data_IF_797016881768
#
_entry.id   IF_797016881768
#
_cell.length_a   1.000
_cell.length_b   1.000
_cell.length_c   1.000
_cell.angle_alpha   90.00
_cell.angle_beta   90.00
_cell.angle_gamma   90.00
#
_symmetry.space_group_name_H-M   'P 1'
#
loop_
_entity.id
_entity.type
_entity.pdbx_description
1 polymer ?
#
# COMPACT_ATOMS: atom_id res chain seq x y z
N UNK A 1 14.49 1.29 40.09
CA UNK A 1 13.37 0.49 39.48
C UNK A 1 13.30 -0.24 38.94
N UNK A 2 13.40 -1.22 39.59
CA UNK A 2 13.57 -2.53 38.52
C UNK A 2 12.52 -2.59 36.88
N UNK A 3 13.03 -2.81 35.98
CA UNK A 3 11.94 -3.22 34.79
C UNK A 3 12.93 -3.83 33.50
N UNK A 4 13.35 -5.13 34.15
CA UNK A 4 14.23 -5.89 33.33
C UNK A 4 13.02 -6.71 32.09
N UNK A 5 12.16 -6.08 31.77
CA UNK A 5 11.05 -5.98 30.75
C UNK A 5 11.49 -5.73 30.07
N UNK A 6 12.06 -6.41 28.59
CA UNK A 6 12.46 -5.72 27.07
C UNK A 6 11.05 -5.06 26.99
N UNK A 7 11.05 -3.67 26.29
CA UNK A 7 9.49 -2.53 26.06
C UNK A 7 9.30 -3.51 24.62
N UNK A 8 9.90 -3.75 24.00
CA UNK A 8 9.55 -4.06 22.79
C UNK A 8 8.94 -5.88 22.19
N UNK A 9 8.90 -6.18 23.79
CA UNK A 9 8.09 -7.77 23.21
C UNK A 9 6.67 -7.88 22.60
N UNK A 10 5.90 -7.25 23.32
CA UNK A 10 4.78 -7.04 22.70
C UNK A 10 4.39 -6.71 20.92
N UNK A 11 4.85 -5.51 20.73
CA UNK A 11 5.08 -5.60 19.33
C UNK A 11 6.09 -6.60 18.67
N UNK A 12 7.13 -7.14 19.16
CA UNK A 12 7.46 -8.32 18.83
C UNK A 12 6.92 -9.56 18.13
N UNK A 13 6.22 -9.58 19.43
CA UNK A 13 4.92 -10.78 19.43
C UNK A 13 3.86 -10.41 17.85
N UNK A 14 3.51 -9.34 18.28
CA UNK A 14 2.60 -9.15 17.36
C UNK A 14 2.97 -9.02 15.51
N UNK A 15 3.93 -8.21 15.24
CA UNK A 15 4.76 -8.33 14.28
C UNK A 15 5.18 -10.44 13.49
N UNK A 16 5.22 -10.92 14.68
CA UNK A 16 5.78 -12.32 14.21
C UNK A 16 4.63 -13.08 13.57
N UNK A 17 3.62 -12.66 14.69
CA UNK A 17 1.61 -13.22 14.69
C UNK A 17 1.45 -12.93 13.41
N UNK A 18 1.30 -11.36 12.84
CA UNK A 18 1.03 -10.99 11.54
C UNK A 18 1.73 -11.50 10.20
N UNK A 19 2.98 -11.57 10.52
CA UNK A 19 3.95 -12.06 9.28
C UNK A 19 3.34 -13.71 8.86
N UNK A 20 3.38 -14.46 9.90
CA UNK A 20 3.41 -15.78 9.80
C UNK A 20 2.04 -15.97 9.63
N UNK A 21 0.53 -15.13 9.59
CA UNK A 21 -0.48 -15.46 9.20
C UNK A 21 -0.70 -14.41 7.75
N UNK A 22 0.32 -13.62 7.53
CA UNK A 22 0.80 -13.19 6.25
C UNK A 22 1.51 -14.15 5.26
N UNK A 23 2.65 -14.84 5.31
CA UNK A 23 2.95 -15.72 5.01
C UNK A 23 1.99 -17.30 4.86
N UNK A 24 1.05 -17.69 5.62
CA UNK A 24 0.27 -18.56 5.14
C UNK A 24 -0.85 -18.31 4.24
N UNK A 25 -1.34 -17.02 4.12
CA UNK A 25 -2.11 -16.68 3.87
C UNK A 25 -1.38 -16.50 2.20
N UNK A 26 -0.15 -16.16 1.88
CA UNK A 26 0.61 -15.92 0.56
C UNK A 26 0.67 -17.14 -0.13
N UNK A 27 0.98 -18.73 1.15
CA UNK A 27 1.12 -20.00 0.30
C UNK A 27 -0.03 -20.12 0.19
N UNK A 28 -1.26 -20.03 0.31
CA UNK A 28 -2.75 -20.31 0.20
C UNK A 28 -2.86 -19.73 -1.24
N UNK A 29 -2.65 -18.32 -1.25
CA UNK A 29 -3.06 -17.76 -2.74
C UNK A 29 -2.54 -18.22 -3.60
N UNK A 30 -0.86 -18.57 -3.85
CA UNK A 30 -0.45 -18.89 -4.65
C UNK A 30 -0.87 -20.61 -5.07
N UNK A 31 -1.16 -21.54 -3.67
CA UNK A 31 -1.46 -22.51 -4.36
C UNK A 31 -2.64 -22.57 -4.73
N UNK A 32 -3.59 -21.45 -5.02
CA UNK A 32 -4.88 -21.42 -5.34
C UNK A 32 -4.56 -20.48 -6.76
N UNK A 33 -3.58 -20.12 -7.11
CA UNK A 33 -2.82 -19.28 -8.48
C UNK A 33 -4.10 -17.91 -8.04
N UNK A 34 -4.12 -17.43 -6.94
CA UNK A 34 -4.65 -16.23 -6.83
C UNK A 34 -3.74 -15.44 -7.25
N UNK A 35 -3.37 -13.85 -7.18
CA UNK A 35 -2.69 -12.65 -7.56
C UNK A 35 -2.42 -12.42 -6.08
N UNK A 36 -1.22 -12.86 -5.72
CA UNK A 36 -0.62 -12.35 -4.33
C UNK A 36 0.03 -11.22 -4.05
N UNK A 37 -0.30 -9.76 -3.36
CA UNK A 37 0.70 -8.75 -3.28
C UNK A 37 0.74 -8.18 -2.10
N UNK A 38 2.29 -8.64 -1.31
CA UNK A 38 2.74 -8.28 -0.17
C UNK A 38 3.86 -8.52 0.00
N UNK A 39 4.69 -7.43 0.29
CA UNK A 39 6.39 -7.48 0.73
C UNK A 39 6.88 -7.65 2.20
N UNK A 40 6.09 -7.27 2.85
CA UNK A 40 6.34 -6.77 4.06
C UNK A 40 6.54 -8.13 5.20
N UNK A 41 6.28 -9.67 5.07
CA UNK A 41 5.52 -10.59 5.89
C UNK A 41 7.04 -11.60 6.39
N UNK A 42 8.16 -11.48 6.15
CA UNK A 42 9.27 -11.56 5.89
C UNK A 42 9.94 -10.91 6.82
N UNK A 43 9.97 -9.50 6.18
CA UNK A 43 10.41 -8.57 7.41
C UNK A 43 9.86 -8.26 8.47
N UNK A 44 8.46 -8.29 8.44
CA UNK A 44 7.94 -8.02 9.90
C UNK A 44 7.87 -9.83 11.01
N UNK A 45 8.59 -10.54 10.37
CA UNK A 45 8.84 -11.89 11.35
C UNK A 45 10.18 -11.68 11.64
N UNK A 46 11.12 -11.59 11.10
CA UNK A 46 12.06 -11.13 11.14
C UNK A 46 12.75 -9.62 12.06
N UNK A 47 12.17 -8.58 11.71
CA UNK A 47 11.71 -7.66 12.77
C UNK A 47 11.14 -8.03 14.30
N UNK A 48 10.04 -8.65 14.39
CA UNK A 48 9.52 -9.18 14.98
C UNK A 48 10.19 -9.85 16.22
N UNK A 49 11.11 -10.46 15.99
CA UNK A 49 11.59 -12.08 16.81
C UNK A 49 13.22 -10.89 17.08
N UNK A 50 13.83 -9.49 16.13
CA UNK A 50 14.61 -8.77 16.95
C UNK A 50 13.93 -8.15 17.92
N UNK A 51 12.93 -7.57 17.73
CA UNK A 51 12.51 -6.91 19.00
C UNK A 51 12.40 -7.58 20.20
N UNK A 52 11.57 -8.84 20.12
CA UNK A 52 11.85 -9.97 21.25
C UNK A 52 13.31 -10.10 21.96
N UNK A 53 14.23 -10.18 21.07
CA UNK A 53 15.53 -10.17 21.54
C UNK A 53 15.89 -8.98 22.31
N UNK A 54 14.89 -7.83 22.31
CA UNK A 54 15.66 -6.30 22.57
C UNK A 54 16.56 -5.63 21.89
N UNK A 55 16.34 -5.60 20.60
CA UNK A 55 17.03 -5.18 19.72
C UNK A 55 16.70 -3.66 19.78
N UNK A 56 17.23 -2.47 20.27
CA UNK A 56 17.08 -1.08 20.37
C UNK A 56 16.97 -0.39 19.24
N UNK A 57 17.93 -0.69 18.08
CA UNK A 57 18.27 -0.59 16.74
C UNK A 57 17.62 -0.82 15.87
N UNK A 58 17.03 -2.31 15.96
CA UNK A 58 15.73 -2.88 15.16
C UNK A 58 14.43 -1.80 15.38
N UNK A 59 13.99 -1.75 17.42
CA UNK A 59 12.95 -0.65 17.38
C UNK A 59 13.58 0.80 16.52
N UNK A 60 14.43 1.50 16.88
CA UNK A 60 14.67 3.11 16.21
C UNK A 60 13.94 2.37 14.86
N UNK A 61 15.07 1.63 13.72
CA UNK A 61 14.71 1.48 12.69
C UNK A 61 13.16 1.51 12.30
N UNK A 62 12.33 0.59 13.14
CA UNK A 62 11.32 0.73 12.60
C UNK A 62 10.12 1.26 12.75
N UNK A 63 10.58 2.56 14.21
CA UNK A 63 9.66 3.57 14.30
C UNK A 63 9.86 4.67 13.67
N UNK A 64 11.05 4.90 12.61
CA UNK A 64 10.99 5.49 11.53
C UNK A 64 10.70 5.11 10.11
N UNK A 65 10.82 3.72 10.03
CA UNK A 65 9.68 2.98 8.75
C UNK A 65 8.25 3.15 8.97
N UNK A 66 8.14 2.99 9.88
CA UNK A 66 6.79 3.07 10.20
C UNK A 66 6.08 4.22 10.22
N UNK A 67 6.99 5.12 10.72
CA UNK A 67 6.32 6.52 10.08
C UNK A 67 6.39 7.28 8.88
N UNK A 68 7.08 6.34 7.92
CA UNK A 68 7.33 6.82 6.60
C UNK A 68 5.86 6.09 6.20
N UNK A 69 5.60 4.68 6.33
CA UNK A 69 4.65 4.02 5.99
C UNK A 69 3.05 4.27 6.36
N UNK A 70 2.75 4.69 7.74
CA UNK A 70 1.84 5.15 7.88
C UNK A 70 1.27 6.57 7.03
N UNK A 71 2.31 7.30 6.75
CA UNK A 71 2.25 8.42 5.72
C UNK A 71 1.71 8.44 4.68
N UNK A 72 2.63 7.15 4.38
CA UNK A 72 2.31 6.49 2.69
C UNK A 72 1.06 5.92 2.48
N UNK A 73 0.76 5.33 3.35
CA UNK A 73 -0.71 4.08 2.97
C UNK A 73 -2.32 5.21 3.60
N UNK A 74 -2.05 5.70 4.67
CA UNK A 74 -2.95 6.81 5.24
C UNK A 74 -3.30 7.96 3.55
N UNK A 75 -1.93 8.53 3.51
CA UNK A 75 -2.29 9.58 2.31
C UNK A 75 -3.01 8.75 0.73
N UNK A 76 -2.45 7.41 0.46
CA UNK A 76 -2.94 6.89 -0.82
C UNK A 76 -4.35 5.93 -0.23
N UNK A 77 -4.63 5.87 0.88
CA UNK A 77 -6.10 5.10 1.21
C UNK A 77 -6.92 6.92 1.14
N UNK A 78 -6.69 7.71 1.34
CA UNK A 78 -7.55 8.85 0.91
C UNK A 78 -7.70 9.48 -0.39
N UNK A 79 -6.35 9.58 -0.84
CA UNK A 79 -6.07 9.70 -2.69
C UNK A 79 -6.51 8.40 -3.53
N UNK A 80 -6.41 7.53 -3.38
CA UNK A 80 -7.31 6.18 -4.08
C UNK A 80 -8.38 6.77 -5.00
N UNK A 81 -9.73 6.71 -4.10
CA UNK A 81 -11.17 7.40 -4.61
C UNK A 81 -11.06 7.86 -6.02
N UNK A 82 -9.58 9.30 -6.45
CA UNK A 82 -9.67 9.78 -6.98
C UNK A 82 -8.81 9.58 -8.25
N UNK A 83 -8.08 8.55 -7.93
CA UNK A 83 -6.89 8.13 -9.14
C UNK A 83 -7.52 7.35 -10.51
N UNK A 84 -8.67 7.16 -10.07
CA UNK A 84 -9.82 7.11 -11.18
C UNK A 84 -10.87 7.56 -11.44
N UNK A 85 -11.44 7.86 -12.71
CA UNK A 85 -12.55 8.73 -12.83
C UNK A 85 -13.84 8.53 -11.83
N UNK A 86 -14.44 9.28 -10.96
CA UNK A 86 -15.45 9.26 -9.85
C UNK A 86 -16.53 8.52 -10.70
N UNK A 87 -17.04 8.73 -11.87
CA UNK A 87 -17.72 7.98 -12.48
C UNK A 87 -18.08 6.32 -12.66
N UNK A 88 -16.85 5.85 -12.78
CA UNK A 88 -16.36 4.81 -12.87
C UNK A 88 -15.79 4.57 -11.15
N UNK A 89 -15.47 5.03 -10.47
CA UNK A 89 -15.36 4.28 -9.09
C UNK A 89 -16.43 4.36 -8.61
N UNK A 90 -18.00 4.85 -9.10
CA UNK A 90 -19.05 4.34 -8.12
C UNK A 90 -20.24 3.47 -9.45
N UNK A 91 -19.71 3.18 -10.40
CA UNK A 91 -19.83 2.01 -11.03
C UNK A 91 -19.33 0.86 -10.66
N UNK A 92 -18.25 0.84 -10.10
CA UNK A 92 -17.43 -0.28 -9.68
C UNK A 92 -17.76 -0.62 -8.00
N UNK A 93 -18.72 0.56 -7.60
CA UNK A 93 -19.07 0.04 -6.41
C UNK A 93 -21.29 -0.36 -6.64
N UNK A 94 -21.36 0.10 -7.53
CA UNK A 94 -22.81 -0.59 -8.17
C UNK A 94 -22.85 -1.89 -8.65
N UNK A 95 -21.68 -2.10 -8.84
CA UNK A 95 -21.29 -3.86 -9.92
C UNK A 95 -20.78 -4.49 -8.81
N UNK A 96 -19.92 -4.16 -7.87
CA UNK A 96 -19.30 -5.16 -7.50
C UNK A 96 -19.25 -4.27 -5.49
N UNK A 97 -20.01 -4.12 -4.99
CA UNK A 97 -20.35 -3.49 -3.97
C UNK A 97 -19.56 -3.79 -2.57
N UNK A 98 -19.66 -5.23 -2.88
CA UNK A 98 -18.84 -6.35 -1.10
C UNK A 98 -17.47 -5.97 -1.51
N UNK A 99 -17.13 -6.12 -2.95
CA UNK A 99 -15.25 -6.61 -3.52
C UNK A 99 -14.90 -4.70 -2.86
N UNK A 100 -15.45 -3.78 -3.35
CA UNK A 100 -15.00 -2.61 -3.09
C UNK A 100 -14.87 -2.45 -1.85
N UNK A 101 -16.29 -2.32 -0.95
CA UNK A 101 -16.29 -2.13 0.39
C UNK A 101 -14.88 -3.06 1.15
N UNK A 102 -15.14 -5.15 1.03
CA UNK A 102 -14.02 -5.26 1.76
C UNK A 102 -12.95 -5.00 1.40
N UNK A 103 -12.26 -4.66 -0.13
CA UNK A 103 -11.36 -4.19 -0.31
C UNK A 103 -10.92 -2.90 0.69
N UNK A 104 -11.81 -1.80 1.17
CA UNK A 104 -11.46 -0.81 1.99
C UNK A 104 -11.10 -1.04 3.19
N UNK A 105 -12.41 -1.78 3.89
CA UNK A 105 -12.65 -2.74 5.15
C UNK A 105 -10.70 -3.12 5.42
N UNK A 106 -10.70 -4.12 4.65
CA UNK A 106 -8.88 -4.74 4.67
C UNK A 106 -8.35 -3.81 4.56
N UNK A 107 -7.62 -3.32 3.82
CA UNK A 107 -6.84 -1.50 3.95
C UNK A 107 -7.14 -1.13 4.65
N UNK A 108 -8.50 -0.11 5.44
CA UNK A 108 -8.24 0.03 6.64
C UNK A 108 -8.04 -0.41 7.94
N UNK A 109 -7.75 -1.95 7.87
CA UNK A 109 -7.24 -2.60 8.97
C UNK A 109 -5.69 -2.68 9.00
N UNK A 110 -5.49 -2.80 7.77
CA UNK A 110 -4.05 -2.91 7.75
C UNK A 110 -3.39 -2.17 8.08
N UNK A 111 -3.54 -1.11 8.02
CA UNK A 111 -3.72 0.46 7.96
C UNK A 111 -3.31 0.79 9.60
N UNK A 112 -4.56 0.47 10.45
CA UNK A 112 -5.37 0.24 11.80
C UNK A 112 -3.92 -0.41 12.76
N UNK A 113 -3.53 -1.52 12.26
CA UNK A 113 -2.38 -2.57 12.72
C UNK A 113 -1.27 -1.64 12.52
N UNK A 114 -0.91 -1.07 11.33
CA UNK A 114 0.40 -0.23 11.26
C UNK A 114 0.46 1.00 11.95
N UNK A 115 -0.66 2.03 12.40
CA UNK A 115 -0.88 2.98 13.04
C UNK A 115 -0.24 2.58 14.82
N UNK A 116 -1.08 1.41 14.85
CA UNK A 116 -0.77 0.84 16.24
C UNK A 116 0.26 0.72 16.58
N UNK A 117 1.12 -0.05 15.42
CA UNK A 117 2.70 -0.69 15.85
C UNK A 117 3.51 0.70 16.02
N UNK A 118 3.18 1.83 15.04
CA UNK A 118 3.83 2.90 15.02
C UNK A 118 3.97 4.35 16.64
N UNK A 119 2.57 3.78 17.00
CA UNK A 119 2.10 4.51 17.85
C UNK A 119 2.79 3.66 19.28
N UNK A 120 2.87 1.86 18.87
CA UNK A 120 3.32 1.31 20.38
C UNK A 120 4.88 1.55 20.02
N UNK A 121 5.50 1.89 19.23
CA UNK A 121 7.13 2.07 19.41
C UNK A 121 7.60 3.23 19.37
N UNK A 122 6.60 4.41 19.53
CA UNK A 122 6.66 5.83 20.30
C UNK A 122 5.99 5.71 21.36
N UNK A 123 5.49 4.94 22.41
CA UNK A 123 5.48 4.96 23.45
C UNK A 123 6.39 5.49 24.66
N UNK A 124 6.15 5.63 25.87
CA UNK A 124 7.28 5.74 26.61
C UNK A 124 8.28 5.44 27.15
N UNK A 125 7.71 3.79 27.41
CA UNK A 125 8.61 2.86 27.79
C UNK A 125 9.90 2.63 26.28
N UNK A 126 9.11 2.24 25.40
CA UNK A 126 10.20 2.16 24.23
C UNK A 126 10.92 3.66 23.80
N UNK A 127 10.44 5.39 24.17
CA UNK A 127 11.27 6.45 24.38
C UNK A 127 12.58 6.38 25.31
N UNK A 128 11.98 5.76 26.26
CA UNK A 128 13.21 5.63 27.54
C UNK A 128 14.35 4.67 26.92
N UNK A 129 13.87 3.96 26.85
CA UNK A 129 15.06 2.55 26.64
C UNK A 129 16.03 3.05 24.99
N UNK A 130 14.88 3.61 24.11
CA UNK A 130 15.70 4.71 23.17
C UNK A 130 17.05 5.54 23.59
N UNK A 131 16.23 6.25 24.82
CA UNK A 131 17.57 7.45 25.07
C UNK A 131 18.58 6.78 26.26
N UNK A 132 18.28 5.70 26.72
CA UNK A 132 19.15 5.24 27.92
C UNK A 132 20.37 5.01 26.27
N UNK A 133 19.54 4.12 25.21
CA UNK A 133 21.02 3.87 24.44
C UNK A 133 21.68 4.72 23.66
N UNK A 134 20.71 5.99 23.72
CA UNK A 134 21.91 7.15 23.17
C UNK A 134 21.09 7.77 22.52
N UNK A 135 19.81 6.89 21.53
CA UNK A 135 19.13 7.58 20.56
C UNK A 135 18.17 8.71 21.03
N UNK A 136 18.18 9.22 19.88
CA UNK A 136 17.20 10.62 19.14
C UNK A 136 15.71 10.48 19.73
N UNK A 137 15.08 10.65 20.73
CA UNK A 137 13.30 10.48 20.67
C UNK A 137 12.53 11.04 20.07
N UNK A 138 12.93 12.18 19.65
CA UNK A 138 12.00 13.43 18.98
C UNK A 138 10.83 12.91 17.66
N UNK A 139 9.59 13.44 17.55
CA UNK A 139 9.06 12.40 16.69
C UNK A 139 9.86 12.96 15.08
N UNK A 140 9.40 11.33 14.12
CA UNK A 140 10.40 11.12 12.71
C UNK A 140 9.48 12.36 11.98
N UNK A 141 9.70 13.62 11.88
CA UNK A 141 8.77 14.44 10.88
C UNK A 141 9.28 14.16 9.74
N UNK A 142 10.52 13.64 9.37
CA UNK A 142 11.17 13.37 8.37
C UNK A 142 10.81 12.52 7.43
N UNK A 143 10.50 11.58 8.64
CA UNK A 143 9.65 10.19 7.75
C UNK A 143 8.41 10.59 7.60
N UNK A 144 7.93 11.45 7.80
CA UNK A 144 5.89 11.85 7.86
C UNK A 144 6.35 12.81 6.47
N UNK A 145 6.86 13.66 6.28
CA UNK A 145 7.44 14.22 4.92
C UNK A 145 7.72 13.94 4.19
N UNK A 146 8.78 12.33 3.92
CA UNK A 146 8.85 11.94 2.78
C UNK A 146 8.05 10.83 2.18
N UNK A 147 7.17 10.45 3.63
CA UNK A 147 5.65 9.33 3.39
C UNK A 147 4.73 10.68 2.12
N UNK A 148 4.80 11.64 2.80
CA UNK A 148 3.56 12.51 2.25
C UNK A 148 4.26 12.94 0.49
N UNK A 149 5.34 13.43 0.75
CA UNK A 149 6.25 13.43 -0.51
C UNK A 149 5.90 12.40 -1.97
N UNK A 150 6.34 11.32 -1.28
CA UNK A 150 5.89 9.81 -1.93
C UNK A 150 4.66 10.05 -2.44
N UNK A 151 3.65 9.89 -1.71
CA UNK A 151 2.07 10.12 -2.63
C UNK A 151 1.76 11.10 -3.44
N UNK A 152 2.31 12.32 -3.04
CA UNK A 152 2.37 13.05 -4.15
C UNK A 152 2.86 12.93 -5.54
N UNK A 153 4.26 12.62 -5.39
CA UNK A 153 5.01 11.92 -6.07
C UNK A 153 4.53 11.02 -7.22
N UNK A 154 4.01 9.81 -6.44
CA UNK A 154 2.97 8.55 -7.20
C UNK A 154 1.85 9.01 -8.04
N UNK A 155 1.07 9.96 -7.36
CA UNK A 155 -0.29 10.76 -7.38
C UNK A 155 0.09 11.38 -9.14
N UNK A 156 1.29 11.95 -9.09
CA UNK A 156 1.42 12.76 -10.51
C UNK A 156 2.49 11.73 -11.22
N UNK A 157 3.15 10.85 -10.96
CA UNK A 157 3.50 10.10 -12.67
C UNK A 157 2.01 9.45 -12.65
N UNK A 158 1.37 8.60 -12.03
CA UNK A 158 -0.31 7.99 -12.78
C UNK A 158 -1.10 8.89 -13.27
N UNK A 159 -1.01 10.04 -12.85
CA UNK A 159 -1.72 10.77 -13.69
C UNK A 159 -0.96 11.82 -15.34
N UNK A 160 0.01 11.89 -14.75
CA UNK A 160 0.75 13.18 -15.78
C UNK A 160 1.54 12.47 -17.07
N UNK A 161 1.98 11.30 -16.25
CA UNK A 161 3.28 10.39 -16.90
C UNK A 161 2.36 9.83 -17.95
N UNK A 162 3.59 9.43 -19.53
CA UNK A 162 2.42 8.85 -20.58
C UNK A 162 1.16 9.03 -21.03
N UNK A 163 0.66 10.74 -21.03
CA UNK A 163 -0.32 10.97 -21.49
C UNK A 163 -0.63 10.72 -22.95
N UNK A 164 0.29 10.66 -23.87
CA UNK A 164 -0.16 10.63 -25.53
C UNK A 164 -0.15 8.91 -25.67
N UNK A 165 0.69 8.39 -24.99
CA UNK A 165 0.34 6.90 -24.84
C UNK A 165 -0.88 6.45 -24.71
N UNK A 166 -0.86 6.94 -23.36
CA UNK A 166 -2.46 6.38 -22.93
C UNK A 166 -3.96 6.88 -23.58
N UNK A 167 -3.67 8.41 -24.39
CA UNK A 167 -4.80 8.70 -25.34
C UNK A 167 -4.80 7.64 -26.16
N UNK A 168 -3.33 7.62 -26.68
CA UNK A 168 -3.40 6.40 -28.10
C UNK A 168 -3.84 5.14 -27.77
N UNK A 169 -3.81 4.49 -26.45
CA UNK A 169 -4.39 3.19 -26.33
C UNK A 169 -5.95 3.11 -25.56
N UNK A 170 -6.19 4.64 -25.21
CA UNK A 170 -7.99 4.12 -25.75
C UNK A 170 -8.42 4.04 -26.76
N UNK A 171 -7.60 5.09 -27.49
CA UNK A 171 -8.20 5.19 -29.26
C UNK A 171 -8.66 3.93 -29.90
N UNK A 172 -7.25 3.04 -29.79
CA UNK A 172 -7.06 1.59 -30.18
C UNK A 172 -7.98 0.85 -29.85
N UNK A 173 -8.11 0.97 -27.65
CA UNK A 173 -8.93 0.05 -27.54
C UNK A 173 -10.83 0.06 -28.08
N UNK A 174 -10.96 1.27 -28.37
CA UNK A 174 -12.43 2.31 -28.93
C UNK A 174 -12.53 1.78 -30.39
N UNK A 175 -11.66 1.61 -30.92
CA UNK A 175 -11.29 0.81 -32.68
C UNK A 175 -11.68 -0.75 -32.40
N UNK A 176 -11.23 -1.32 -31.66
CA UNK A 176 -11.28 -2.88 -31.69
C UNK A 176 -12.56 -3.00 -30.86
N UNK A 177 -12.88 -2.55 -29.90
CA UNK A 177 -14.71 -2.56 -29.40
C UNK A 177 -15.77 -2.27 -30.35
N UNK A 178 -15.57 -1.22 -30.89
CA UNK A 178 -16.17 -0.89 -31.95
C UNK A 178 -17.57 0.21 -31.32
N UNK A 179 -17.12 0.71 -30.13
CA UNK A 179 -17.54 1.69 -29.01
C UNK A 179 -17.68 2.85 -28.69
N UNK A 180 -18.51 3.62 -28.71
CA UNK A 180 -19.17 4.98 -27.88
C UNK A 180 -18.54 5.29 -26.51
N UNK A 181 -17.92 4.06 -25.89
CA UNK A 181 -17.68 4.28 -24.45
C UNK A 181 -16.70 5.23 -23.82
N UNK A 182 -16.72 5.49 -22.96
CA UNK A 182 -15.77 6.33 -22.05
C UNK A 182 -14.26 5.52 -21.50
N UNK A 183 -13.04 5.76 -22.22
CA UNK A 183 -12.43 4.83 -21.58
C UNK A 183 -11.29 5.90 -20.02
N UNK A 184 -10.74 4.44 -19.63
CA UNK A 184 -10.03 4.44 -18.60
C UNK A 184 -8.51 3.71 -19.01
N UNK A 185 -7.25 4.19 -18.58
CA UNK A 185 -6.25 3.44 -18.56
C UNK A 185 -6.02 2.75 -17.54
N UNK A 186 -6.10 1.85 -17.15
CA UNK A 186 -5.80 1.02 -15.70
C UNK A 186 -4.46 0.52 -15.43
N UNK A 187 -3.83 0.01 -16.76
CA UNK A 187 -2.36 -0.67 -16.68
C UNK A 187 -1.40 0.15 -18.11
N UNK A 188 -0.34 0.66 -18.21
CA UNK A 188 -0.04 0.96 -19.67
C UNK A 188 1.62 0.36 -18.75
N UNK A 189 2.36 -0.31 -20.16
CA UNK A 189 3.82 -0.29 -20.27
C UNK A 189 4.41 -0.04 -21.46
N UNK A 190 5.09 0.63 -21.59
CA UNK A 190 6.03 0.95 -22.57
C UNK A 190 7.49 0.63 -22.75
N UNK A 191 8.09 0.50 -23.81
CA UNK A 191 9.64 0.02 -23.96
C UNK A 191 9.94 0.68 -25.24
N UNK A 192 10.69 1.90 -25.53
CA UNK A 192 10.43 2.09 -26.33
C UNK A 192 9.28 2.97 -27.56
N UNK A 193 9.58 1.85 -29.20
CA UNK A 193 8.16 2.44 -29.64
C UNK A 193 7.01 1.56 -29.64
N UNK A 194 7.65 0.19 -28.65
CA UNK A 194 6.20 -0.50 -28.40
C UNK A 194 5.91 -0.67 -27.00
N UNK A 195 4.36 -0.61 -26.93
CA UNK A 195 3.84 -0.36 -25.67
C UNK A 195 2.76 -1.24 -25.12
N UNK A 196 2.39 -1.84 -24.68
CA UNK A 196 0.82 -2.47 -24.15
C UNK A 196 0.18 -1.53 -22.72
N UNK A 197 -1.02 -1.39 -22.87
CA UNK A 197 -2.45 -1.04 -22.02
C UNK A 197 -3.26 -2.06 -21.63
N UNK A 198 -3.98 -1.70 -20.78
CA UNK A 198 -4.98 -2.62 -20.37
C UNK A 198 -5.97 -1.20 -20.41
N UNK A 199 -7.06 -1.10 -21.10
CA UNK A 199 -8.18 -0.28 -21.08
C UNK A 199 -9.21 -0.70 -20.40
N UNK A 200 -9.90 0.33 -19.70
CA UNK A 200 -11.21 0.22 -18.86
C UNK A 200 -11.88 1.14 -19.86
N UNK A 201 -13.15 -0.15 -20.60
CA UNK A 201 -14.30 1.12 -21.41
C UNK A 201 -15.19 0.71 -20.75
N UNK A 202 -16.26 1.83 -20.23
CA UNK A 202 -17.40 2.04 -19.48
C UNK A 202 -18.28 2.49 -19.94
N UNK A 203 -19.56 2.27 -19.79
CA UNK A 203 -20.46 3.40 -19.16
C UNK A 203 -21.51 3.15 -17.82
N UNK A 204 -22.56 3.94 -18.27
CA UNK A 204 -22.83 4.14 -16.72
C UNK A 204 -23.67 2.28 -15.81
N UNK A 205 -23.32 1.76 -17.00
CA UNK A 205 -24.10 0.01 -16.40
C UNK A 205 -23.30 -0.85 -16.39
N UNK A 206 -22.30 -0.58 -16.92
CA UNK A 206 -20.80 -1.95 -17.48
C UNK A 206 -19.90 -1.60 -18.01
N UNK A 207 -18.60 -2.48 -17.44
CA UNK A 207 -16.88 -1.83 -18.03
C UNK A 207 -16.56 -3.22 -18.32
N UNK A 208 -15.77 -2.95 -19.74
CA UNK A 208 -15.41 -4.42 -20.17
C UNK A 208 -13.40 -4.05 -20.27
N UNK A 209 -12.47 -4.70 -19.82
CA UNK A 209 -11.21 -4.82 -20.02
C UNK A 209 -11.02 -4.98 -21.26
N UNK A 210 -10.06 -4.04 -22.40
CA UNK A 210 -9.81 -4.30 -23.42
C UNK A 210 -8.04 -4.07 -23.56
N UNK A 211 -7.89 -5.48 -23.85
CA UNK A 211 -5.69 -4.84 -24.05
C UNK A 211 -6.08 -4.57 -25.67
N UNK A 212 -4.86 -3.61 -25.62
CA UNK A 212 -4.07 -3.70 -26.71
C UNK A 212 -2.17 -3.26 -26.43
N UNK A 213 -1.96 -3.57 -27.72
CA UNK A 213 -0.60 -3.21 -27.91
C UNK A 213 -0.21 -2.39 -29.29
N UNK A 214 0.83 -1.52 -29.28
CA UNK A 214 1.16 -0.78 -30.32
C UNK A 214 2.72 -1.55 -30.39
#
# INVERSE_FOLDING_TARGET
MNTTENPFKKIGYALIVIGIVDILFMIYCISNRINYSSSFNIFAVISGILLVKGSVRTARFLRVATGFLVASFLGMFIVSPFLQPLDLTMLNLKLNTFKVIGQYLISAALLAILIWVHLSLSGKQVLSALAEAGYKTGRPKIAYGLGLGFVVLMTIMMNFFLVEEKQMAIELAKQNAGETMKGHVSSISVSGDRGAATVILYDDSSKNYVTVDW
#
